data_IF_599141745928
#
_entry.id   IF_599141745928
#
_cell.length_a   1.000
_cell.length_b   1.000
_cell.length_c   1.000
_cell.angle_alpha   90.00
_cell.angle_beta   90.00
_cell.angle_gamma   90.00
#
_symmetry.space_group_name_H-M   'P 1'
#
loop_
_entity.id
_entity.type
_entity.pdbx_description
1 polymer ?
#
# COMPACT_ATOMS: atom_id res chain seq x y z
N UNK A 1 2.97 -6.65 -4.03
CA UNK A 1 2.49 -6.75 -1.93
C UNK A 1 2.76 -5.77 -1.90
N UNK A 2 1.01 -5.54 -0.90
CA UNK A 2 0.56 -4.56 -0.04
C UNK A 2 1.52 -3.63 1.04
N UNK A 3 2.31 -4.36 1.48
CA UNK A 3 3.20 -3.57 2.53
C UNK A 3 4.50 -4.03 2.64
N UNK A 4 5.20 -3.78 0.82
CA UNK A 4 6.45 -3.90 0.14
C UNK A 4 7.23 -3.19 0.79
N UNK A 5 6.50 -1.94 1.54
CA UNK A 5 7.43 -0.75 2.16
C UNK A 5 7.31 -0.08 3.65
N UNK A 6 6.85 -1.42 4.01
CA UNK A 6 6.58 -1.30 5.84
C UNK A 6 8.07 -1.03 6.61
N UNK A 7 9.02 -1.78 6.14
CA UNK A 7 10.27 -1.43 6.18
C UNK A 7 10.52 0.85 6.51
N UNK A 8 10.35 1.02 4.89
CA UNK A 8 10.71 2.44 4.54
C UNK A 8 9.49 3.09 5.37
N UNK A 9 8.54 2.66 5.69
CA UNK A 9 7.36 3.51 6.59
C UNK A 9 7.42 3.41 8.20
N UNK A 10 8.10 2.30 8.85
CA UNK A 10 8.51 1.88 10.19
C UNK A 10 9.63 3.26 10.44
N UNK A 11 10.69 3.52 9.52
CA UNK A 11 11.49 4.18 10.11
C UNK A 11 11.03 5.79 9.89
N UNK A 12 10.28 6.10 8.86
CA UNK A 12 9.05 7.15 9.45
C UNK A 12 8.55 7.43 10.71
N UNK A 13 8.11 6.48 11.15
CA UNK A 13 7.61 6.61 12.73
C UNK A 13 8.81 6.76 13.95
N UNK A 14 10.31 5.89 13.40
CA UNK A 14 10.97 5.98 14.53
C UNK A 14 12.44 6.82 14.55
N UNK A 15 12.60 7.33 13.02
CA UNK A 15 13.98 8.16 12.87
C UNK A 15 13.64 9.13 11.99
N UNK A 16 12.56 10.21 12.02
CA UNK A 16 12.15 11.43 11.52
C UNK A 16 12.70 11.30 9.99
N UNK A 17 12.31 10.42 9.56
CA UNK A 17 12.43 10.72 7.61
C UNK A 17 13.61 10.17 7.10
N UNK A 18 14.91 9.50 7.46
CA UNK A 18 15.82 9.66 6.89
C UNK A 18 15.22 8.78 5.68
N UNK A 19 15.43 9.14 4.35
CA UNK A 19 15.09 8.56 3.13
C UNK A 19 16.45 7.77 2.78
N UNK A 20 16.13 6.21 3.06
CA UNK A 20 17.11 5.41 2.78
C UNK A 20 16.43 4.76 1.12
N UNK A 21 15.76 5.55 0.49
CA UNK A 21 15.39 5.10 -0.81
C UNK A 21 15.07 5.93 -1.50
N UNK A 22 15.12 5.76 -3.07
CA UNK A 22 14.74 7.37 -3.88
C UNK A 22 13.29 7.70 -4.21
N UNK A 23 12.84 8.61 -3.35
CA UNK A 23 11.74 9.15 -3.23
C UNK A 23 10.90 9.18 -4.48
N UNK A 24 11.30 9.21 -5.85
CA UNK A 24 10.48 8.98 -7.06
C UNK A 24 10.23 7.12 -7.26
N UNK A 25 11.10 6.22 -6.66
CA UNK A 25 10.95 4.87 -6.82
C UNK A 25 9.52 4.77 -5.13
N UNK A 26 9.51 5.05 -4.21
CA UNK A 26 8.67 4.99 -3.14
C UNK A 26 7.89 5.65 -4.10
N UNK A 27 7.55 6.70 -4.31
CA UNK A 27 6.06 7.21 -5.19
C UNK A 27 5.84 6.88 -6.17
N UNK A 28 6.18 5.91 -7.10
CA UNK A 28 5.74 5.28 -7.96
C UNK A 28 5.51 3.88 -7.75
N UNK A 29 6.00 2.81 -6.44
CA UNK A 29 5.66 1.66 -5.82
C UNK A 29 4.32 2.34 -4.72
N UNK A 30 3.98 2.92 -4.09
CA UNK A 30 2.66 3.35 -3.15
C UNK A 30 1.63 4.06 -4.38
N UNK A 31 1.80 4.70 -5.81
CA UNK A 31 0.85 4.39 -6.63
C UNK A 31 0.54 3.08 -7.36
N UNK A 32 1.66 2.40 -7.44
CA UNK A 32 1.34 1.14 -8.12
C UNK A 32 0.71 0.26 -7.29
N UNK A 33 0.97 0.17 -5.96
CA UNK A 33 0.40 -0.63 -4.49
C UNK A 33 -1.38 0.16 -4.87
N UNK A 34 -1.62 1.09 -4.87
CA UNK A 34 -2.68 2.06 -4.82
C UNK A 34 -3.32 1.39 -6.23
N UNK A 35 -2.96 2.06 -7.76
CA UNK A 35 -4.00 1.16 -8.28
C UNK A 35 -4.07 -0.47 -8.65
N UNK A 36 -3.48 -1.55 -7.93
CA UNK A 36 -3.16 -2.65 -8.40
C UNK A 36 -4.00 -3.41 -6.62
N UNK A 37 -3.63 -3.20 -5.64
CA UNK A 37 -3.87 -3.29 -4.65
C UNK A 37 -5.13 -2.95 -3.91
N UNK A 38 -5.71 -1.46 -4.52
CA UNK A 38 -6.78 -1.20 -3.93
C UNK A 38 -7.74 -1.13 -5.18
N UNK A 39 -7.73 -0.24 -5.93
CA UNK A 39 -8.65 0.24 -6.92
C UNK A 39 -8.93 -1.09 -7.85
N UNK A 40 -7.93 -1.89 -8.01
CA UNK A 40 -8.32 -3.51 -8.65
C UNK A 40 -9.38 -4.53 -7.82
N UNK A 41 -8.59 -4.00 -6.29
CA UNK A 41 -9.60 -5.02 -5.36
C UNK A 41 -10.84 -4.40 -5.33
N UNK A 42 -12.10 -5.31 -5.80
CA UNK A 42 -13.32 -4.64 -5.07
C UNK A 42 -13.72 -3.91 -5.68
N UNK A 43 -13.00 -2.75 -6.69
CA UNK A 43 -13.48 -1.48 -6.41
C UNK A 43 -12.95 -0.32 -5.89
N UNK A 44 -11.95 -0.97 -4.68
CA UNK A 44 -11.20 0.05 -3.48
C UNK A 44 -12.19 0.04 -2.81
N UNK A 45 -13.37 -0.66 -2.28
CA UNK A 45 -14.02 -0.49 -1.01
C UNK A 45 -13.57 -1.42 -0.32
N UNK A 46 -13.01 -2.23 -0.12
CA UNK A 46 -12.40 -3.56 1.03
C UNK A 46 -10.97 -3.18 1.19
N UNK A 47 -10.19 -2.36 1.05
CA UNK A 47 -9.03 -2.12 1.70
C UNK A 47 -8.19 -2.67 0.65
N UNK A 48 -6.39 -2.66 1.17
CA UNK A 48 -5.42 -3.12 0.02
C UNK A 48 -5.23 -5.18 0.25
N UNK A 49 -5.58 -5.58 -0.59
CA UNK A 49 -5.24 -7.11 -0.74
C UNK A 49 -3.55 -7.52 -0.65
N UNK A 50 -3.00 -8.20 0.02
CA UNK A 50 -2.06 -8.48 0.31
C UNK A 50 -0.86 -8.74 -0.91
N UNK A 51 -1.59 -9.42 -1.97
CA UNK A 51 -1.02 -10.12 -3.23
C UNK A 51 -1.82 -9.71 -4.51
N UNK A 52 -0.99 -9.06 -5.31
CA UNK A 52 -1.93 -8.66 -6.64
C UNK A 52 -0.90 -8.63 -7.42
N UNK A 53 -1.39 -9.51 -8.86
CA UNK A 53 -0.68 -10.04 -9.70
C UNK A 53 -0.51 -8.89 -10.96
N UNK A 54 0.90 -8.69 -11.49
CA UNK A 54 0.88 -7.43 -12.21
C UNK A 54 -0.11 -7.13 -13.66
N UNK A 55 -0.86 -8.28 -13.50
CA UNK A 55 -2.21 -8.18 -14.72
C UNK A 55 -3.62 -7.47 -14.06
N UNK A 56 -3.82 -7.08 -12.70
CA UNK A 56 -4.28 -7.24 -11.99
C UNK A 56 -5.46 -8.19 -11.26
N UNK A 57 -4.60 -9.47 -11.76
CA UNK A 57 -5.59 -10.26 -10.71
C UNK A 57 -5.07 -10.92 -9.23
N UNK A 58 -6.00 -11.27 -8.49
CA UNK A 58 -5.61 -11.59 -6.65
C UNK A 58 -4.31 -12.52 -7.05
N UNK A 59 -3.09 -12.29 -6.10
CA UNK A 59 -2.30 -13.40 -6.48
C UNK A 59 -2.81 -14.38 -5.13
N UNK A 60 -2.82 -15.91 -5.96
CA UNK A 60 -3.06 -17.17 -5.22
C UNK A 60 -2.23 -18.19 -5.04
N UNK A 61 -0.68 -17.27 -4.87
CA UNK A 61 0.10 -18.38 -4.13
C UNK A 61 0.11 -18.83 -3.26
N UNK A 62 -0.47 -18.29 -2.08
CA UNK A 62 -0.80 -18.30 -0.78
C UNK A 62 -2.25 -17.64 -0.47
N UNK A 63 -2.53 -18.59 0.54
CA UNK A 63 -3.87 -18.19 1.24
C UNK A 63 -3.83 -16.07 1.52
N UNK A 64 -2.88 -16.06 2.53
CA UNK A 64 -2.49 -14.81 2.82
C UNK A 64 -2.35 -13.79 1.72
N UNK A 65 -1.79 -14.31 0.98
CA UNK A 65 -1.80 -13.19 -0.32
C UNK A 65 -3.39 -13.04 -0.99
N UNK A 66 -4.37 -13.71 -0.57
CA UNK A 66 -5.64 -13.15 -1.62
C UNK A 66 -6.59 -12.38 0.04
N UNK A 67 -5.56 -12.40 1.19
CA UNK A 67 -6.36 -11.52 1.98
C UNK A 67 -6.12 -10.05 2.24
N UNK A 68 -7.09 -9.72 2.88
CA UNK A 68 -6.77 -7.77 3.31
C UNK A 68 -6.72 -7.89 4.61
N UNK A 69 -5.02 -7.51 4.99
CA UNK A 69 -5.02 -7.19 6.38
C UNK A 69 -5.17 -5.94 6.68
N UNK A 70 -6.45 -5.53 7.82
CA UNK A 70 -6.89 -3.97 8.27
C UNK A 70 -5.49 -3.05 8.91
N UNK A 71 -4.48 -3.99 9.58
CA UNK A 71 -3.14 -3.13 10.25
C UNK A 71 -2.36 -2.58 8.72
N UNK A 72 -2.59 -3.71 7.89
CA UNK A 72 -1.37 -3.14 6.42
C UNK A 72 -2.14 -1.74 5.76
N UNK A 73 -3.60 -1.86 5.62
CA UNK A 73 -4.46 -0.78 4.78
C UNK A 73 -4.12 -0.03 5.45
N UNK A 74 -4.48 -0.17 7.12
CA UNK A 74 -4.42 1.55 7.78
C UNK A 74 -2.90 2.13 7.82
N UNK A 75 -2.03 1.08 7.98
CA UNK A 75 -0.20 1.58 7.82
C UNK A 75 0.36 1.89 6.28
N UNK A 76 -0.33 1.26 5.42
CA UNK A 76 -0.33 1.96 4.44
C UNK A 76 -0.79 3.17 4.13
N UNK A 77 -2.25 3.43 4.09
CA UNK A 77 -2.64 5.04 4.40
C UNK A 77 -2.15 6.04 5.06
N UNK A 78 -1.55 5.79 6.45
CA UNK A 78 -0.92 6.51 6.84
C UNK A 78 0.66 7.03 6.01
N UNK A 79 1.50 5.86 5.35
CA UNK A 79 2.42 6.41 4.53
C UNK A 79 1.94 7.04 3.25
N UNK A 80 0.85 6.66 2.79
CA UNK A 80 0.68 7.69 1.52
C UNK A 80 -0.16 9.25 1.92
N UNK A 81 -0.62 9.11 3.12
CA UNK A 81 -0.98 10.34 3.28
C UNK A 81 0.39 11.48 3.50
N UNK A 82 1.19 10.73 4.64
CA UNK A 82 2.79 11.47 4.68
C UNK A 82 3.36 11.83 3.48
N UNK A 83 3.34 10.83 2.07
CA UNK A 83 4.00 11.40 1.07
C UNK A 83 2.64 12.16 -0.04
N UNK A 84 2.35 13.06 0.76
CA UNK A 84 1.22 13.64 -0.12
C UNK A 84 0.29 12.99 -1.24
N UNK A 85 0.09 11.65 -1.00
CA UNK A 85 -1.01 10.89 -1.89
C UNK A 85 -1.95 11.22 -1.14
N UNK A 86 -2.63 12.28 -1.75
CA UNK A 86 -4.42 13.16 -0.94
C UNK A 86 -5.68 11.96 -1.36
N UNK A 87 -5.57 11.13 -2.44
CA UNK A 87 -6.35 10.40 -3.07
C UNK A 87 -6.99 9.29 -2.05
N UNK A 88 -6.22 9.14 -0.71
CA UNK A 88 -6.46 7.69 -0.11
C UNK A 88 -7.16 8.06 0.68
N UNK A 89 -7.62 9.46 1.81
CA UNK A 89 -8.53 9.87 2.40
C UNK A 89 -9.99 9.37 2.74
N UNK A 90 -10.59 9.35 1.42
CA UNK A 90 -12.13 9.29 0.81
C UNK A 90 -12.44 8.09 0.50
N UNK A 91 -11.37 6.94 0.75
CA UNK A 91 -12.07 5.39 0.27
C UNK A 91 -12.35 4.98 1.63
N UNK A 92 -11.32 5.22 2.65
CA UNK A 92 -11.55 4.24 4.27
C UNK A 92 -12.10 5.24 5.69
N UNK A 93 -13.33 6.08 5.52
CA UNK A 93 -14.42 6.48 6.29
C UNK A 93 -15.72 6.82 5.32
#
# INVERSE_FOLDING_TARGET
MSDQLCGYGYLFCCCNGEEILPRDKVMKSLQKIFSLNVCSFKNGTMGAVNGMMPDGNVDLTSLQSQEMWIGVTYFLAALMIRQVLICFVLIFI
#
